data_IF_513314841575
#
_entry.id   IF_513314841575
#
_cell.length_a   1.000
_cell.length_b   1.000
_cell.length_c   1.000
_cell.angle_alpha   90.00
_cell.angle_beta   90.00
_cell.angle_gamma   90.00
#
_symmetry.space_group_name_H-M   'P 1'
#
loop_
_entity.id
_entity.type
_entity.pdbx_description
1 polymer ?
#
# COMPACT_ATOMS: atom_id res chain seq x y z
N UNK A 1 -12.81 15.21 7.49
CA UNK A 1 -11.46 15.92 6.01
C UNK A 1 -11.62 15.76 5.05
N UNK A 2 -11.67 16.53 3.68
CA UNK A 2 -12.16 16.18 1.87
C UNK A 2 -10.97 15.79 1.48
N UNK A 3 -10.49 14.07 1.50
CA UNK A 3 -9.47 13.37 1.22
C UNK A 3 -9.74 13.00 -0.76
N UNK A 4 -8.40 13.67 -1.33
CA UNK A 4 -8.73 13.10 -2.37
C UNK A 4 -9.11 11.02 -2.96
N UNK A 5 -8.44 10.60 -2.06
CA UNK A 5 -8.79 9.17 -1.76
C UNK A 5 -9.23 8.25 -0.69
N UNK A 6 -9.13 7.28 -0.26
CA UNK A 6 -9.27 6.76 0.66
C UNK A 6 -10.30 7.22 1.40
N UNK A 7 -11.80 7.70 0.20
CA UNK A 7 -12.85 8.44 0.98
C UNK A 7 -13.80 7.67 1.92
N UNK A 8 -13.91 6.51 2.25
CA UNK A 8 -14.66 5.77 3.19
C UNK A 8 -14.17 5.84 4.34
N UNK A 9 -12.96 5.72 4.80
CA UNK A 9 -11.93 6.51 6.23
C UNK A 9 -12.41 7.18 6.48
N UNK A 10 -13.20 7.38 7.58
CA UNK A 10 -12.88 8.93 8.67
C UNK A 10 -12.04 9.43 8.86
N UNK A 11 -11.95 10.02 8.36
CA UNK A 11 -10.28 10.96 9.14
C UNK A 11 -11.20 12.69 9.60
N UNK A 12 -10.65 13.02 10.80
CA UNK A 12 -11.46 14.18 11.55
C UNK A 12 -10.04 14.44 12.04
N UNK A 13 -10.00 16.16 12.57
CA UNK A 13 -9.47 16.70 13.39
C UNK A 13 -9.48 16.53 14.88
N UNK A 14 -8.67 16.32 16.13
CA UNK A 14 -9.12 16.16 17.62
C UNK A 14 -8.75 17.41 17.79
N UNK A 15 -9.42 18.18 18.68
CA UNK A 15 -8.79 19.17 19.73
C UNK A 15 -9.03 18.92 21.04
N UNK A 16 -7.71 19.10 21.81
CA UNK A 16 -8.08 19.13 23.18
C UNK A 16 -7.97 20.48 23.61
N UNK A 17 -9.12 20.72 24.67
CA UNK A 17 -9.28 22.20 25.41
C UNK A 17 -9.36 21.40 26.98
N UNK A 18 -8.75 22.01 27.94
CA UNK A 18 -8.97 21.78 28.87
C UNK A 18 -8.64 20.24 29.42
N UNK A 19 -8.81 19.59 28.90
CA UNK A 19 -8.76 17.90 28.97
C UNK A 19 -7.63 17.42 30.24
N UNK A 20 -8.26 17.30 30.93
CA UNK A 20 -7.90 16.41 32.35
C UNK A 20 -7.56 15.05 32.21
N UNK A 21 -6.36 14.21 32.37
CA UNK A 21 -5.97 13.20 32.30
C UNK A 21 -5.05 12.82 33.88
N UNK A 22 -5.97 11.66 34.23
CA UNK A 22 -5.37 10.79 35.36
C UNK A 22 -3.53 10.30 34.99
N UNK A 23 -2.84 10.04 36.19
CA UNK A 23 -1.76 9.61 35.95
C UNK A 23 -1.72 8.51 35.82
N UNK A 24 -2.46 7.73 35.96
CA UNK A 24 -2.61 6.21 35.37
C UNK A 24 -2.99 5.98 33.92
N UNK A 25 -3.13 7.01 33.03
CA UNK A 25 -3.92 6.55 31.58
C UNK A 25 -2.22 6.86 30.96
N UNK A 26 -0.82 7.53 31.61
CA UNK A 26 0.46 7.37 30.77
C UNK A 26 0.70 6.40 31.14
N UNK A 27 0.78 6.05 29.17
CA UNK A 27 1.17 4.74 29.08
C UNK A 27 3.23 5.01 29.23
N UNK A 28 3.46 3.76 30.05
CA UNK A 28 4.80 3.74 30.36
C UNK A 28 5.41 4.60 31.12
N UNK A 29 4.69 5.48 31.45
CA UNK A 29 5.61 6.99 32.03
C UNK A 29 5.85 8.28 31.09
N UNK A 30 6.18 9.09 31.72
CA UNK A 30 6.88 10.50 31.11
C UNK A 30 7.81 10.11 30.06
N UNK A 31 8.07 10.57 28.81
CA UNK A 31 9.05 10.45 28.37
C UNK A 31 9.19 9.38 27.09
N UNK A 32 8.17 8.41 27.35
CA UNK A 32 8.66 7.35 26.39
C UNK A 32 7.75 7.27 24.78
N UNK A 33 6.96 8.42 24.96
CA UNK A 33 6.39 8.45 23.76
C UNK A 33 6.72 8.09 22.52
N UNK A 34 7.53 8.77 22.23
CA UNK A 34 8.20 8.56 20.96
C UNK A 34 8.56 7.39 20.81
N UNK A 35 9.16 6.46 21.44
CA UNK A 35 9.74 4.83 21.40
C UNK A 35 8.33 4.22 21.05
N UNK A 36 6.96 4.41 21.94
CA UNK A 36 6.31 3.78 21.90
C UNK A 36 5.51 4.06 20.53
N UNK A 37 5.59 4.97 20.00
CA UNK A 37 5.40 5.26 18.27
C UNK A 37 5.70 4.53 17.58
N UNK A 38 7.17 4.82 17.76
CA UNK A 38 8.18 3.97 16.93
C UNK A 38 8.15 2.15 16.60
N UNK A 39 7.85 1.98 17.76
CA UNK A 39 7.67 0.56 18.10
C UNK A 39 6.07 0.42 17.35
N UNK A 40 5.25 1.14 17.66
CA UNK A 40 3.89 0.58 16.89
C UNK A 40 3.94 0.32 15.39
N UNK A 41 4.65 2.14 14.77
CA UNK A 41 5.04 1.94 13.66
C UNK A 41 5.59 0.87 12.83
N UNK A 42 6.67 0.12 13.42
CA UNK A 42 7.17 -1.06 13.09
C UNK A 42 6.77 -2.32 13.01
N UNK A 43 5.34 -2.22 14.11
CA UNK A 43 4.29 -3.25 13.64
C UNK A 43 3.13 -3.22 12.38
N UNK A 44 3.11 -1.78 12.09
CA UNK A 44 1.67 -1.46 11.59
C UNK A 44 2.11 -1.15 10.29
N UNK A 45 3.18 -0.79 9.74
CA UNK A 45 3.78 -0.72 8.31
C UNK A 45 3.59 -1.78 7.78
N UNK A 46 3.84 -3.06 8.15
CA UNK A 46 3.65 -4.19 7.35
C UNK A 46 2.05 -4.17 7.08
N UNK A 47 1.56 -3.82 8.04
CA UNK A 47 -0.26 -4.18 7.47
C UNK A 47 -0.78 -2.93 6.13
N UNK A 48 0.15 -2.21 6.54
CA UNK A 48 0.03 -0.64 5.67
C UNK A 48 0.08 -1.43 3.91
N UNK A 49 1.84 -1.88 4.04
CA UNK A 49 2.07 -2.07 2.73
C UNK A 49 1.15 -3.47 2.26
N UNK A 50 0.42 -4.62 3.26
CA UNK A 50 -0.11 -5.29 2.64
C UNK A 50 -1.50 -4.88 1.66
N UNK A 51 -1.93 -3.81 2.38
CA UNK A 51 -3.37 -3.25 1.83
C UNK A 51 -2.57 -2.31 0.37
N UNK A 52 -1.70 -1.91 0.31
CA UNK A 52 -1.09 -1.52 -1.01
C UNK A 52 -0.99 -2.47 -1.97
N UNK A 53 -0.19 -3.46 -1.93
CA UNK A 53 -0.01 -4.60 -2.67
C UNK A 53 -1.78 -5.12 -2.62
N UNK A 54 -2.28 -5.32 -2.28
CA UNK A 54 -3.67 -5.30 -2.53
C UNK A 54 -4.88 -4.44 -3.68
N UNK A 55 -4.47 -3.22 -3.23
CA UNK A 55 -5.20 -2.38 -4.58
C UNK A 55 -4.10 -2.23 -5.74
N UNK A 56 -2.56 -2.64 -5.60
CA UNK A 56 -2.12 -2.95 -6.89
C UNK A 56 -2.14 -4.24 -7.27
N UNK A 57 -2.81 -5.23 -7.49
CA UNK A 57 -3.43 -6.90 -7.73
C UNK A 57 -4.64 -6.45 -8.25
N UNK A 58 -5.47 -5.66 -7.35
CA UNK A 58 -7.01 -5.14 -8.03
C UNK A 58 -6.36 -4.31 -9.59
N UNK A 59 -6.19 -3.24 -9.21
CA UNK A 59 -5.49 -2.74 -10.69
C UNK A 59 -4.93 -3.15 -11.69
N UNK A 60 -4.12 -4.49 -11.54
CA UNK A 60 -3.67 -5.48 -12.09
C UNK A 60 -4.91 -6.30 -12.55
N UNK A 61 -5.58 -6.69 -12.05
CA UNK A 61 -6.37 -7.55 -12.46
C UNK A 61 -7.54 -6.92 -13.19
N UNK A 62 -8.00 -5.73 -12.83
CA UNK A 62 -8.90 -5.34 -14.00
C UNK A 62 -8.03 -4.80 -15.84
N UNK A 63 -6.85 -4.36 -15.29
CA UNK A 63 -6.40 -3.90 -16.57
C UNK A 63 -5.41 -5.03 -17.36
N UNK A 64 -5.37 -6.26 -16.63
CA UNK A 64 -5.00 -7.56 -17.76
C UNK A 64 -6.31 -8.17 -18.00
N UNK A 65 -7.80 -8.24 -17.18
CA UNK A 65 -8.96 -8.61 -17.66
C UNK A 65 -8.91 -7.93 -19.03
N UNK A 66 -9.56 -6.23 -19.06
CA UNK A 66 -9.50 -5.31 -20.02
C UNK A 66 -8.69 -5.26 -21.40
N UNK A 67 -7.55 -5.45 -21.02
CA UNK A 67 -6.19 -5.96 -22.25
C UNK A 67 -6.65 -7.15 -22.96
N UNK A 68 -7.16 -7.93 -22.44
CA UNK A 68 -7.69 -9.48 -23.47
C UNK A 68 -9.26 -9.23 -23.88
N UNK A 69 -9.55 -8.44 -23.48
CA UNK A 69 -11.26 -8.17 -24.15
C UNK A 69 -10.75 -6.63 -25.09
N UNK A 70 -10.22 -5.83 -25.09
CA UNK A 70 -10.33 -4.76 -25.74
C UNK A 70 -9.33 -5.26 -27.14
N UNK A 71 -9.69 -4.51 -28.28
CA UNK A 71 -9.07 -4.68 -29.62
C UNK A 71 -8.37 -3.56 -29.93
N UNK A 72 -7.80 -3.42 -30.85
CA UNK A 72 -7.22 -2.36 -31.47
C UNK A 72 -6.49 -2.85 -32.06
N UNK A 73 -6.36 -2.85 -33.63
CA UNK A 73 -5.49 -2.83 -34.58
C UNK A 73 -5.64 -4.25 -35.18
N UNK A 74 -6.96 -5.00 -34.86
CA UNK A 74 -7.41 -6.22 -35.42
C UNK A 74 -7.32 -7.42 -33.94
N UNK A 75 -6.27 -7.24 -33.00
CA UNK A 75 -6.44 -7.91 -32.28
C UNK A 75 -6.52 -7.67 -30.90
N UNK A 76 -6.22 -8.32 -29.73
CA UNK A 76 -6.07 -7.83 -28.31
C UNK A 76 -5.07 -7.23 -28.02
N UNK A 77 -5.63 -5.84 -26.61
CA UNK A 77 -4.62 -4.89 -26.94
C UNK A 77 -2.99 -5.58 -25.79
N UNK A 78 -3.52 -6.61 -25.32
CA UNK A 78 -2.26 -7.45 -24.99
C UNK A 78 -1.43 -8.22 -25.39
N UNK A 79 -1.97 -7.89 -26.65
CA UNK A 79 -0.94 -8.95 -28.13
C UNK A 79 0.27 -7.83 -28.70
N UNK A 80 0.01 -6.38 -28.30
CA UNK A 80 0.83 -5.56 -28.33
C UNK A 80 2.26 -5.39 -27.13
N UNK A 81 3.02 -5.79 -27.78
CA UNK A 81 4.62 -5.72 -26.86
C UNK A 81 4.33 -4.89 -25.80
N UNK A 82 4.05 -3.24 -25.83
CA UNK A 82 4.23 -2.10 -25.33
C UNK A 82 3.04 -2.47 -23.53
N UNK A 83 1.80 -2.77 -23.83
CA UNK A 83 1.23 -3.45 -23.19
C UNK A 83 1.20 -4.40 -22.54
N UNK A 84 2.06 -5.19 -23.28
CA UNK A 84 2.46 -6.71 -22.21
C UNK A 84 3.70 -6.51 -21.26
N UNK A 85 4.30 -5.63 -21.58
CA UNK A 85 5.60 -4.85 -21.10
C UNK A 85 4.96 -4.24 -19.54
N UNK A 86 4.23 -3.30 -19.90
CA UNK A 86 3.12 -2.74 -18.57
C UNK A 86 2.68 -3.53 -17.98
N UNK A 87 2.16 -4.62 -18.11
CA UNK A 87 1.53 -5.81 -17.21
C UNK A 87 2.41 -6.72 -16.58
N UNK A 88 3.84 -7.20 -17.75
CA UNK A 88 4.67 -7.72 -16.63
C UNK A 88 5.31 -7.11 -16.01
N UNK A 89 5.74 -5.85 -15.86
CA UNK A 89 6.25 -4.89 -14.84
C UNK A 89 5.30 -4.58 -13.78
N UNK A 90 4.06 -4.46 -13.45
CA UNK A 90 3.09 -4.11 -12.93
C UNK A 90 2.70 -5.69 -12.17
N UNK A 91 3.00 -6.86 -12.72
CA UNK A 91 3.03 -8.14 -12.27
C UNK A 91 4.43 -8.63 -11.27
N UNK A 92 5.72 -8.34 -11.76
CA UNK A 92 6.79 -8.36 -11.01
C UNK A 92 6.64 -7.68 -9.81
N UNK A 93 6.42 -6.32 -9.42
CA UNK A 93 6.14 -5.31 -8.48
C UNK A 93 5.24 -5.89 -7.62
N UNK A 94 4.36 -6.66 -8.17
CA UNK A 94 3.41 -7.28 -7.27
C UNK A 94 4.11 -7.73 -6.37
N UNK A 95 4.41 -8.79 -6.59
CA UNK A 95 4.58 -10.25 -6.21
C UNK A 95 6.40 -9.84 -5.56
N UNK A 96 7.59 -9.04 -5.87
CA UNK A 96 7.78 -8.13 -4.76
C UNK A 96 7.57 -8.12 -4.02
N UNK A 97 6.93 -6.77 -4.04
CA UNK A 97 6.18 -5.77 -3.22
C UNK A 97 5.30 -7.04 -1.74
N UNK A 98 4.77 -8.10 -2.38
CA UNK A 98 3.81 -8.99 -1.62
C UNK A 98 5.60 -9.92 -0.54
N UNK A 99 6.25 -10.11 -1.22
CA UNK A 99 7.49 -10.91 -0.45
C UNK A 99 8.31 -9.76 0.66
N UNK A 100 8.13 -8.85 0.21
CA UNK A 100 8.48 -7.53 1.12
C UNK A 100 7.49 -7.33 2.39
N UNK A 101 6.77 -7.40 2.56
CA UNK A 101 5.90 -7.17 2.99
C UNK A 101 5.41 -8.74 4.31
N UNK A 102 5.34 -9.35 3.68
CA UNK A 102 5.60 -10.86 4.28
C UNK A 102 6.26 -11.06 5.26
N UNK A 103 7.56 -11.12 4.58
CA UNK A 103 9.17 -11.08 5.50
C UNK A 103 8.64 -10.03 6.51
N UNK A 104 8.30 -8.99 6.31
CA UNK A 104 8.62 -7.72 7.52
C UNK A 104 7.39 -8.41 8.70
N UNK A 105 6.58 -8.75 8.28
CA UNK A 105 5.22 -9.31 8.97
C UNK A 105 5.99 -10.71 9.83
N UNK A 106 6.47 -11.44 9.06
CA UNK A 106 6.96 -12.51 10.03
C UNK A 106 7.71 -11.97 10.58
N UNK A 107 8.83 -11.13 10.86
CA UNK A 107 9.81 -10.69 11.91
C UNK A 107 8.93 -10.31 12.76
N UNK A 108 7.61 -9.55 12.89
CA UNK A 108 6.90 -9.24 14.20
C UNK A 108 6.39 -10.21 14.58
N UNK A 109 5.89 -11.30 13.87
CA UNK A 109 5.42 -12.58 14.08
C UNK A 109 6.31 -13.02 15.44
N UNK A 110 7.37 -13.28 15.00
CA UNK A 110 8.92 -14.00 15.61
C UNK A 110 9.05 -13.34 16.50
N UNK A 111 8.67 -11.99 17.10
CA UNK A 111 9.32 -10.92 18.14
C UNK A 111 10.67 -10.37 17.98
N UNK A 112 11.23 -10.35 16.68
CA UNK A 112 12.43 -10.13 16.30
C UNK A 112 12.31 -8.34 15.40
N UNK A 113 13.64 -7.53 15.26
CA UNK A 113 13.41 -6.82 15.22
C UNK A 113 13.46 -5.99 13.76
N UNK A 114 12.10 -5.28 13.60
CA UNK A 114 11.59 -4.77 12.01
C UNK A 114 11.60 -3.60 11.39
N UNK A 115 12.33 -3.07 12.47
CA UNK A 115 11.81 -1.30 11.59
C UNK A 115 12.86 -1.15 10.55
N UNK A 116 13.64 -1.84 9.81
CA UNK A 116 14.54 -1.52 8.82
C UNK A 116 13.22 -2.62 7.56
N UNK A 117 13.10 -3.60 7.54
CA UNK A 117 12.02 -4.40 6.94
C UNK A 117 10.37 -3.61 6.78
N UNK A 118 10.70 -3.15 7.59
CA UNK A 118 8.89 -2.79 8.24
C UNK A 118 8.76 -0.92 6.86
N UNK A 119 10.19 -0.20 6.72
CA UNK A 119 10.23 0.62 6.01
C UNK A 119 10.07 0.37 5.08
N UNK A 120 10.75 -1.00 4.51
CA UNK A 120 11.62 -1.13 3.30
C UNK A 120 10.08 -1.41 2.30
N UNK A 121 9.50 -2.85 3.18
CA UNK A 121 8.10 -2.96 2.84
C UNK A 121 7.01 -2.09 2.52
N UNK A 122 6.65 -0.84 3.56
CA UNK A 122 5.58 0.18 3.43
C UNK A 122 6.50 0.83 1.93
N UNK A 123 7.44 1.89 2.23
CA UNK A 123 7.72 2.40 0.69
C UNK A 123 7.47 1.57 -0.21
N UNK A 124 8.25 0.56 -0.62
CA UNK A 124 8.17 -0.25 -1.93
C UNK A 124 6.57 -0.78 -2.22
N UNK A 125 5.98 -1.20 -1.52
CA UNK A 125 4.73 -1.22 -1.57
C UNK A 125 3.38 -0.27 -2.10
N UNK A 126 4.36 0.66 -1.56
CA UNK A 126 3.11 1.66 -2.10
C UNK A 126 3.48 2.60 -3.08
N UNK A 127 4.82 2.32 -4.41
CA UNK A 127 5.18 2.99 -4.90
C UNK A 127 4.61 2.29 -6.41
N UNK A 128 4.92 0.88 -5.92
CA UNK A 128 4.56 0.14 -6.96
C UNK A 128 2.78 -0.20 -6.86
N UNK A 129 2.04 0.08 -5.96
CA UNK A 129 0.78 0.75 -5.73
C UNK A 129 0.18 1.87 -6.54
N UNK A 130 1.34 2.59 -6.45
CA UNK A 130 0.81 3.70 -7.35
C UNK A 130 1.02 3.84 -9.06
N UNK A 131 2.90 3.12 -9.23
CA UNK A 131 2.40 2.38 -10.02
C UNK A 131 1.52 1.86 -11.19
N UNK A 132 0.94 0.60 -10.59
CA UNK A 132 0.17 -0.46 -11.20
C UNK A 132 -1.21 0.71 -11.23
N UNK A 133 -1.60 1.92 -10.67
CA UNK A 133 -2.99 2.26 -10.52
C UNK A 133 -2.85 3.43 -11.73
N UNK A 134 -1.58 3.87 -12.14
CA UNK A 134 -1.01 4.82 -13.12
C UNK A 134 -1.52 3.83 -14.85
N UNK A 135 -0.65 3.04 -14.40
CA UNK A 135 -0.21 1.76 -15.72
C UNK A 135 -1.83 1.33 -16.09
N UNK A 136 -2.67 1.03 -15.20
CA UNK A 136 -3.85 0.54 -15.22
C UNK A 136 -4.66 0.83 -15.94
N UNK A 137 -4.57 2.88 -15.66
CA UNK A 137 -5.60 4.03 -16.03
C UNK A 137 -4.79 3.80 -17.97
N UNK A 138 -3.52 3.92 -18.13
CA UNK A 138 -2.84 4.03 -19.21
C UNK A 138 -3.15 2.97 -20.15
N UNK A 139 -3.41 1.83 -19.62
CA UNK A 139 -4.39 0.48 -20.59
C UNK A 139 -5.28 0.77 -20.81
N UNK A 140 -6.22 1.46 -19.96
CA UNK A 140 -8.00 1.24 -20.15
C UNK A 140 -8.17 2.89 -21.53
N UNK A 141 -6.66 3.78 -21.41
CA UNK A 141 -6.82 4.59 -22.02
C UNK A 141 -7.89 5.62 -21.72
N UNK A 142 -9.09 5.75 -22.93
CA UNK A 142 -10.12 7.42 -22.03
C UNK A 142 -10.93 6.59 -21.26
N UNK A 143 -11.02 5.06 -21.39
CA UNK A 143 -12.31 4.56 -20.63
C UNK A 143 -11.52 4.66 -19.09
N UNK A 144 -10.05 5.00 -18.68
CA UNK A 144 -9.69 4.35 -17.27
C UNK A 144 -9.72 5.86 -16.40
#
# INVERSE_FOLDING_TARGET
ELNMGQRASDTRGIIFEDVRIPKENVLLGEGHGFRIAMETFNKTRPAVAASAVGLAKRAFDEASKYSLERKAFGVPIASHQAVAFLLADMAIGIETARLSWQKSAWEVDQGRKNAYLASIAKAYASDVANKCATDAVQIFGGNG
#
